data_IF_020898452596
#
_entry.id   IF_020898452596
#
_cell.length_a   1.000
_cell.length_b   1.000
_cell.length_c   1.000
_cell.angle_alpha   90.00
_cell.angle_beta   90.00
_cell.angle_gamma   90.00
#
_symmetry.space_group_name_H-M   'P 1'
#
loop_
_entity.id
_entity.type
_entity.pdbx_description
1 polymer ?
#
# COMPACT_ATOMS: atom_id res chain seq x y z
N UNK A 1 0.39 14.93 -10.30
CA UNK A 1 -0.77 13.95 -10.51
C UNK A 1 -2.11 13.86 -9.58
N UNK A 2 -2.90 14.44 -10.03
CA UNK A 2 -4.35 14.04 -9.26
C UNK A 2 -4.82 13.00 -9.40
N UNK A 3 -5.48 12.10 -8.31
CA UNK A 3 -5.96 10.52 -8.57
C UNK A 3 -7.65 10.76 -9.34
N UNK A 4 -8.09 11.44 -9.37
CA UNK A 4 -9.06 12.30 -10.48
C UNK A 4 -8.67 11.27 -11.90
N UNK A 5 -7.49 12.31 -12.71
CA UNK A 5 -6.80 12.00 -13.78
C UNK A 5 -6.52 10.33 -13.93
N UNK A 6 -6.34 10.06 -12.86
CA UNK A 6 -5.89 8.06 -12.73
C UNK A 6 -7.40 7.64 -13.12
N UNK A 7 -7.98 7.50 -12.34
CA UNK A 7 -9.39 7.13 -12.43
C UNK A 7 -9.86 7.22 -13.80
N UNK A 8 -10.02 8.43 -14.34
CA UNK A 8 -10.58 9.49 -15.91
C UNK A 8 -9.79 8.14 -16.51
N UNK A 9 -8.30 8.09 -16.87
CA UNK A 9 -7.89 6.99 -17.29
C UNK A 9 -8.65 5.75 -17.60
N UNK A 10 -7.99 5.11 -16.30
CA UNK A 10 -8.80 3.40 -16.07
C UNK A 10 -10.20 3.12 -16.67
N UNK A 11 -11.24 3.87 -16.13
CA UNK A 11 -12.62 4.32 -16.73
C UNK A 11 -12.25 4.37 -18.20
N UNK A 12 -11.62 5.25 -18.48
CA UNK A 12 -11.71 5.00 -20.11
C UNK A 12 -11.14 4.01 -20.73
N UNK A 13 -10.54 3.09 -20.44
CA UNK A 13 -9.57 1.92 -20.50
C UNK A 13 -10.79 0.43 -20.43
N UNK A 14 -11.14 0.20 -19.45
CA UNK A 14 -12.48 -0.23 -19.20
C UNK A 14 -13.54 -0.09 -20.06
N UNK A 15 -13.76 1.31 -20.70
CA UNK A 15 -15.30 1.60 -21.58
C UNK A 15 -14.66 1.35 -22.58
N UNK A 16 -13.66 0.97 -22.98
CA UNK A 16 -13.05 0.57 -24.39
C UNK A 16 -12.92 -0.75 -24.27
N UNK A 17 -12.75 -0.94 -23.37
CA UNK A 17 -12.88 -2.69 -23.56
C UNK A 17 -11.34 -3.45 -23.91
N UNK A 18 -10.43 -2.54 -23.46
CA UNK A 18 -8.96 -2.41 -22.83
C UNK A 18 -8.60 -3.05 -22.17
N UNK A 19 -9.86 -3.20 -20.88
CA UNK A 19 -9.07 -3.88 -19.80
C UNK A 19 -10.32 -4.65 -19.26
N UNK A 20 -10.44 -6.00 -19.17
CA UNK A 20 -11.40 -7.06 -18.95
C UNK A 20 -11.49 -7.51 -17.67
N UNK A 21 -12.03 -7.73 -16.54
CA UNK A 21 -12.50 -8.74 -15.15
C UNK A 21 -11.87 -10.26 -16.00
N UNK A 22 -10.47 -10.30 -15.23
CA UNK A 22 -9.53 -11.40 -15.66
C UNK A 22 -8.46 -11.21 -16.21
N UNK A 23 -8.27 -9.67 -16.43
CA UNK A 23 -6.60 -9.04 -17.14
C UNK A 23 -6.09 -9.14 -15.83
N UNK A 24 -4.36 -9.31 -16.19
CA UNK A 24 -4.13 -7.74 -15.17
C UNK A 24 -4.16 -6.71 -14.63
N UNK A 25 -3.80 -6.74 -13.82
CA UNK A 25 -4.43 -4.98 -12.89
C UNK A 25 -3.39 -3.95 -13.73
N UNK A 26 -3.96 -3.06 -14.12
CA UNK A 26 -2.94 -1.65 -14.66
C UNK A 26 -2.16 -0.78 -13.41
N UNK A 27 -0.92 -1.66 -14.44
CA UNK A 27 0.26 -1.01 -13.40
C UNK A 27 0.51 0.25 -13.52
N UNK A 28 0.53 1.50 -12.37
CA UNK A 28 0.58 2.64 -11.98
C UNK A 28 1.90 2.90 -12.13
N UNK A 29 3.00 3.48 -12.31
CA UNK A 29 4.04 3.78 -12.04
C UNK A 29 4.38 4.98 -11.55
N UNK A 30 4.86 5.36 -10.11
CA UNK A 30 4.75 7.16 -9.51
C UNK A 30 6.04 7.15 -9.34
N UNK A 31 6.85 8.49 -9.70
CA UNK A 31 8.27 8.71 -9.13
C UNK A 31 7.98 9.23 -7.83
N UNK A 32 9.02 9.85 -7.16
CA UNK A 32 8.91 10.33 -5.88
C UNK A 32 8.39 11.53 -5.84
N UNK A 33 7.93 12.00 -4.51
CA UNK A 33 7.20 13.32 -3.77
C UNK A 33 5.74 12.69 -4.24
N UNK A 34 5.30 11.97 -4.46
CA UNK A 34 3.74 11.34 -4.24
C UNK A 34 3.65 10.66 -3.06
N UNK A 35 2.67 10.63 -2.72
CA UNK A 35 1.53 10.22 -1.38
C UNK A 35 1.09 8.61 -2.13
N UNK A 36 1.77 7.30 -2.60
CA UNK A 36 1.61 6.48 -3.19
C UNK A 36 0.61 5.89 -2.19
N UNK A 37 0.77 5.34 -1.29
CA UNK A 37 -0.23 4.69 0.12
C UNK A 37 -1.32 5.37 -0.33
N UNK A 38 -1.15 6.76 0.23
CA UNK A 38 -2.90 7.92 -0.32
C UNK A 38 -3.22 7.50 -1.77
N UNK A 39 -2.44 7.65 -2.57
CA UNK A 39 -3.21 7.65 -4.03
C UNK A 39 -4.16 5.92 -4.13
N UNK A 40 -2.92 4.78 -3.73
CA UNK A 40 -3.74 3.72 -4.17
C UNK A 40 -5.00 3.44 -2.40
N UNK A 41 -4.84 3.81 -1.84
CA UNK A 41 -6.06 3.68 -1.03
C UNK A 41 -7.29 4.70 -1.54
N UNK A 42 -7.20 5.97 -2.01
CA UNK A 42 -8.08 6.91 -2.98
C UNK A 42 -9.03 5.83 -4.55
N UNK A 43 -8.33 4.99 -4.86
CA UNK A 43 -8.68 3.96 -5.96
C UNK A 43 -8.27 2.71 -5.85
N UNK A 44 -8.95 2.03 -4.54
CA UNK A 44 -9.20 0.78 -4.08
C UNK A 44 -10.04 0.46 -4.87
N UNK A 45 -11.45 0.60 -5.24
CA UNK A 45 -12.23 0.48 -5.96
C UNK A 45 -12.20 0.30 -7.60
N UNK A 46 -10.63 0.75 -7.74
CA UNK A 46 -10.21 0.55 -9.39
C UNK A 46 -9.70 -0.87 -9.90
N UNK A 47 -9.23 -1.44 -10.99
CA UNK A 47 -8.52 -2.64 -11.20
C UNK A 47 -7.09 -2.10 -11.39
N UNK A 48 -6.31 -1.59 -10.11
CA UNK A 48 -5.29 -0.99 -10.73
C UNK A 48 -3.83 -1.61 -9.28
N UNK A 49 -2.75 -1.54 -9.88
CA UNK A 49 -1.66 -1.30 -8.85
C UNK A 49 -0.78 -0.17 -8.84
N UNK A 50 -0.39 -0.27 -7.91
CA UNK A 50 0.47 0.95 -7.74
C UNK A 50 1.60 0.93 -7.35
N UNK A 51 2.76 0.95 -8.49
CA UNK A 51 3.99 1.07 -7.72
C UNK A 51 4.76 2.39 -7.73
N UNK A 52 4.85 2.40 -6.54
CA UNK A 52 6.09 3.99 -6.21
C UNK A 52 7.04 4.00 -5.35
N UNK A 53 8.13 4.78 -5.87
CA UNK A 53 8.92 5.14 -5.54
C UNK A 53 9.00 6.11 -3.98
N UNK A 54 9.00 5.21 -1.91
CA UNK A 54 8.69 6.23 -1.22
C UNK A 54 9.55 6.74 -0.73
N UNK A 55 10.00 8.20 -0.45
CA UNK A 55 11.20 8.77 0.23
C UNK A 55 11.62 7.91 1.65
N UNK A 56 12.88 8.17 1.81
CA UNK A 56 13.53 7.42 2.65
C UNK A 56 13.48 7.90 3.99
N UNK A 57 12.71 9.08 4.32
CA UNK A 57 12.66 9.88 5.28
C UNK A 57 11.24 9.66 5.72
N UNK A 58 10.56 9.02 5.77
CA UNK A 58 8.99 8.81 5.54
C UNK A 58 9.31 7.69 6.48
N UNK A 59 7.93 8.02 8.10
CA UNK A 59 7.94 7.33 8.72
C UNK A 59 6.45 6.64 8.67
N UNK A 60 5.98 5.60 8.37
CA UNK A 60 4.74 5.17 8.74
C UNK A 60 4.69 4.09 10.14
N UNK A 61 3.34 4.14 10.43
CA UNK A 61 3.23 3.14 11.59
C UNK A 61 2.17 2.29 11.62
N UNK A 62 2.53 1.07 12.71
CA UNK A 62 2.50 -0.07 12.48
C UNK A 62 0.85 -0.09 13.10
N UNK A 63 -0.48 -0.94 12.74
CA UNK A 63 -1.06 -1.25 13.04
C UNK A 63 -1.05 -0.55 15.26
N UNK A 64 -2.05 -0.15 15.61
CA UNK A 64 -2.55 -0.18 17.39
C UNK A 64 -2.54 -1.44 17.56
N UNK A 65 -2.03 -1.53 18.63
CA UNK A 65 -2.35 -2.91 19.75
C UNK A 65 -3.68 -3.15 19.80
N UNK A 66 -4.14 -4.23 19.81
CA UNK A 66 -5.32 -4.76 20.30
C UNK A 66 -5.75 -4.15 22.22
N UNK A 67 -6.86 -4.14 22.59
CA UNK A 67 -6.89 -4.05 23.81
C UNK A 67 -6.24 -4.71 24.54
N UNK A 68 -6.35 -5.85 24.21
CA UNK A 68 -5.63 -7.05 25.22
C UNK A 68 -4.45 -7.07 24.88
N UNK A 69 -3.52 -7.09 23.76
CA UNK A 69 -2.28 -6.99 24.01
C UNK A 69 -1.43 -5.41 24.56
N UNK A 70 -2.62 -4.78 24.44
CA UNK A 70 -2.27 -3.41 25.59
C UNK A 70 -2.29 -3.45 26.75
N UNK A 71 -3.19 -3.94 27.33
CA UNK A 71 -3.28 -4.35 28.78
C UNK A 71 -2.41 -5.46 29.25
N UNK A 72 -1.97 -6.42 28.71
CA UNK A 72 -0.98 -7.47 28.94
C UNK A 72 0.46 -6.74 28.62
N UNK A 73 0.52 -5.90 28.46
CA UNK A 73 2.49 -4.79 28.00
C UNK A 73 1.72 -4.26 29.14
N UNK A 74 0.55 -3.60 29.51
CA UNK A 74 0.71 -2.09 30.17
C UNK A 74 -0.48 -3.02 31.42
N UNK A 75 0.34 -3.67 32.55
CA UNK A 75 -0.96 -4.16 33.80
C UNK A 75 -1.19 -3.02 34.84
N UNK A 76 -0.23 -1.94 34.76
CA UNK A 76 -0.70 -0.56 35.54
C UNK A 76 -1.68 0.02 34.77
N UNK A 77 -2.45 -0.12 33.65
CA UNK A 77 -3.12 0.59 32.76
C UNK A 77 -2.51 1.55 32.10
N UNK A 78 -3.30 2.61 31.19
CA UNK A 78 -2.28 3.97 30.61
C UNK A 78 -3.53 3.85 29.39
N UNK A 79 -2.78 5.05 28.40
CA UNK A 79 -3.89 5.32 27.33
C UNK A 79 -3.45 4.40 25.93
N UNK A 80 -4.61 3.76 25.95
CA UNK A 80 -4.13 2.97 24.02
C UNK A 80 -3.56 3.98 23.48
N UNK A 81 -2.48 3.73 22.86
CA UNK A 81 -1.74 4.49 21.80
C UNK A 81 -2.60 4.09 20.25
N UNK A 82 -3.14 5.28 19.50
CA UNK A 82 -3.73 5.69 18.55
C UNK A 82 -2.90 4.44 17.12
N UNK A 83 -1.47 4.64 17.27
CA UNK A 83 -0.74 3.88 16.15
C UNK A 83 0.11 2.76 17.25
N UNK A 84 0.30 1.92 16.83
CA UNK A 84 1.54 1.12 16.85
C UNK A 84 3.28 1.87 16.62
N UNK A 85 4.24 0.94 17.04
CA UNK A 85 5.81 1.43 17.01
C UNK A 85 5.75 1.81 15.43
N UNK A 86 7.02 3.07 15.34
CA UNK A 86 7.06 3.25 14.13
C UNK A 86 8.03 2.31 13.08
N UNK A 87 7.81 2.47 11.59
CA UNK A 87 8.44 1.89 10.91
C UNK A 87 8.97 3.17 9.76
N UNK A 88 10.54 3.66 10.42
CA UNK A 88 11.06 4.27 9.39
C UNK A 88 11.95 3.93 8.26
N UNK A 89 11.79 4.62 7.09
CA UNK A 89 12.16 3.94 5.65
C UNK A 89 13.25 3.51 5.56
N UNK A 90 14.01 4.77 6.71
CA UNK A 90 15.60 5.17 6.45
C UNK A 90 15.78 4.61 7.03
N UNK A 91 15.65 3.95 8.50
CA UNK A 91 16.02 2.95 9.44
C UNK A 91 15.90 1.52 9.14
N UNK A 92 16.92 0.89 8.94
CA UNK A 92 16.56 -0.71 8.87
C UNK A 92 16.44 -1.60 10.41
N UNK A 93 16.34 -0.74 11.71
CA UNK A 93 16.33 -1.41 12.88
C UNK A 93 15.49 -1.45 13.07
N UNK A 94 13.98 0.04 12.50
CA UNK A 94 12.87 -0.21 12.50
C UNK A 94 11.65 -1.18 11.59
N UNK A 95 12.34 -2.25 10.74
CA UNK A 95 12.08 -2.97 9.83
C UNK A 95 12.21 -4.49 10.45
N UNK A 96 10.68 -4.91 10.49
CA UNK A 96 10.63 -6.46 11.07
C UNK A 96 11.67 -7.57 9.47
N UNK A 97 12.57 -8.04 10.26
CA UNK A 97 12.93 -9.26 9.30
C UNK A 97 11.63 -9.65 8.90
N UNK A 98 11.70 -10.29 6.94
CA UNK A 98 11.22 -10.95 6.27
C UNK A 98 9.80 -10.20 5.86
N UNK A 99 10.20 -8.89 5.17
CA UNK A 99 9.13 -8.41 4.24
C UNK A 99 9.55 -8.94 2.79
N UNK A 100 9.74 -9.83 2.19
CA UNK A 100 10.05 -10.40 1.01
C UNK A 100 8.69 -10.40 0.76
N UNK A 101 8.41 -9.10 -0.46
CA UNK A 101 6.76 -9.52 -0.98
C UNK A 101 7.22 -9.53 -2.31
N UNK A 102 7.38 -10.31 -2.93
CA UNK A 102 7.67 -10.75 -4.32
C UNK A 102 6.65 -12.25 -4.82
N UNK A 103 5.08 -11.33 -5.06
CA UNK A 103 4.00 -12.16 -5.61
C UNK A 103 4.34 -11.74 -7.31
N UNK A 104 5.03 -13.05 -8.27
CA UNK A 104 5.19 -13.43 -9.44
C UNK A 104 3.95 -12.55 -10.08
N UNK A 105 4.27 -11.68 -11.26
CA UNK A 105 3.29 -11.69 -12.36
C UNK A 105 2.76 -12.86 -12.64
N UNK A 106 1.95 -13.41 -12.88
CA UNK A 106 1.60 -14.39 -13.32
C UNK A 106 2.12 -14.96 -14.55
N UNK A 107 3.21 -15.82 -14.98
CA UNK A 107 3.23 -16.46 -16.29
C UNK A 107 2.20 -17.14 -17.00
N UNK A 108 1.59 -16.61 -17.42
CA UNK A 108 0.75 -17.07 -18.74
C UNK A 108 1.50 -17.77 -19.44
N UNK A 109 2.39 -18.91 -19.24
CA UNK A 109 1.87 -20.08 -20.34
C UNK A 109 0.55 -20.31 -20.98
N UNK A 110 0.41 -19.64 -22.37
CA UNK A 110 -0.89 -20.66 -23.00
C UNK A 110 0.39 -21.08 -24.14
N UNK A 111 -0.26 -22.42 -24.85
CA UNK A 111 0.31 -23.33 -25.64
C UNK A 111 0.90 -22.72 -26.89
#
# INVERSE_FOLDING_TARGET
MTTVQIREVVERLVAADQWRPGDPKVLVVLDTGYDTPRIAHLLDDLPLEILGRLRSDRVMRRPAPSRKEFSLANPKGGRLPKHGGEFVFGDPATRRPGYLATRRPGASSRP
#
